data_IF_375596145233
#
_entry.id   IF_375596145233
#
_cell.length_a   1.000
_cell.length_b   1.000
_cell.length_c   1.000
_cell.angle_alpha   90.00
_cell.angle_beta   90.00
_cell.angle_gamma   90.00
#
_symmetry.space_group_name_H-M   'P 1'
#
loop_
_entity.id
_entity.type
_entity.pdbx_description
1 polymer ?
#
# COMPACT_ATOMS: atom_id res chain seq x y z
N UNK A 1 -46.17 31.35 -25.45
CA UNK A 1 -46.06 32.68 -24.93
C UNK A 1 -47.33 33.55 -24.69
N UNK A 2 -48.09 34.11 -26.06
CA UNK A 2 -49.46 34.77 -25.93
C UNK A 2 -50.53 33.97 -25.06
N UNK A 3 -50.77 32.82 -24.95
CA UNK A 3 -51.20 32.20 -23.67
C UNK A 3 -51.54 32.57 -22.38
N UNK A 4 -49.95 32.96 -22.07
CA UNK A 4 -49.76 32.84 -20.54
C UNK A 4 -50.27 34.37 -20.40
N UNK A 5 -49.81 35.55 -21.25
CA UNK A 5 -50.44 36.62 -21.46
C UNK A 5 -51.70 36.83 -21.12
N UNK A 6 -52.70 36.73 -21.86
CA UNK A 6 -53.92 36.15 -21.91
C UNK A 6 -54.61 36.17 -20.93
N UNK A 7 -53.93 35.10 -20.29
CA UNK A 7 -54.44 34.30 -18.90
C UNK A 7 -53.85 35.86 -17.77
N UNK A 8 -52.80 36.36 -17.81
CA UNK A 8 -52.82 37.15 -17.15
C UNK A 8 -53.65 38.87 -17.10
N UNK A 9 -53.79 38.84 -18.07
CA UNK A 9 -54.47 39.98 -18.28
C UNK A 9 -55.89 40.40 -18.00
N UNK A 10 -56.61 38.64 -17.74
CA UNK A 10 -58.14 38.78 -17.01
C UNK A 10 -58.15 38.81 -15.37
N UNK A 11 -57.06 38.92 -15.07
CA UNK A 11 -56.89 38.73 -13.33
C UNK A 11 -56.78 40.36 -12.76
N UNK A 12 -58.09 39.88 -12.34
CA UNK A 12 -58.15 41.09 -10.83
C UNK A 12 -57.11 42.06 -10.27
N UNK A 13 -57.06 43.00 -10.08
CA UNK A 13 -55.57 43.88 -10.02
C UNK A 13 -55.38 43.32 -8.91
N UNK A 14 -55.46 42.69 -7.97
CA UNK A 14 -55.25 42.25 -6.33
C UNK A 14 -54.24 41.34 -6.84
N UNK A 15 -55.13 40.43 -7.52
CA UNK A 15 -54.03 39.36 -8.16
C UNK A 15 -52.69 39.47 -8.57
N UNK A 16 -52.61 40.45 -9.17
CA UNK A 16 -51.73 40.60 -10.09
C UNK A 16 -50.81 41.81 -9.19
N UNK A 17 -50.96 42.41 -7.90
CA UNK A 17 -50.36 42.87 -7.29
C UNK A 17 -49.39 41.46 -6.44
N UNK A 18 -50.68 40.70 -5.97
CA UNK A 18 -49.89 39.56 -4.82
C UNK A 18 -49.03 38.62 -6.26
N UNK A 19 -49.35 38.38 -7.05
CA UNK A 19 -48.08 37.53 -8.08
C UNK A 19 -47.10 38.44 -8.22
N UNK A 20 -47.11 39.76 -8.27
CA UNK A 20 -45.77 40.43 -8.27
C UNK A 20 -44.42 40.45 -7.11
N UNK A 21 -45.47 40.67 -5.69
CA UNK A 21 -44.66 40.43 -4.77
C UNK A 21 -44.38 38.67 -4.58
N UNK A 22 -45.26 37.91 -4.50
CA UNK A 22 -44.42 36.91 -4.83
C UNK A 22 -43.68 36.36 -5.66
N UNK A 23 -43.34 37.04 -6.51
CA UNK A 23 -42.16 36.56 -7.95
C UNK A 23 -40.91 37.59 -7.46
N UNK A 24 -41.38 38.49 -6.60
CA UNK A 24 -40.37 39.53 -6.05
C UNK A 24 -39.09 39.14 -5.05
N UNK A 25 -39.99 38.39 -4.12
CA UNK A 25 -39.52 37.28 -3.09
C UNK A 25 -38.91 35.97 -3.29
N UNK A 26 -39.88 35.31 -4.44
CA UNK A 26 -39.02 34.19 -4.75
C UNK A 26 -37.55 33.89 -5.72
N UNK A 27 -38.04 34.47 -6.69
CA UNK A 27 -36.71 34.54 -7.65
C UNK A 27 -35.17 34.54 -6.72
N UNK A 28 -35.06 35.92 -6.00
CA UNK A 28 -33.97 35.95 -5.36
C UNK A 28 -33.18 35.11 -4.39
N UNK A 29 -34.51 34.61 -3.57
CA UNK A 29 -34.28 33.38 -2.72
C UNK A 29 -34.11 32.15 -3.51
N UNK A 30 -34.39 31.78 -4.73
CA UNK A 30 -33.92 30.26 -5.33
C UNK A 30 -32.78 30.97 -6.00
N UNK A 31 -32.46 32.02 -6.58
CA UNK A 31 -30.96 32.23 -7.34
C UNK A 31 -29.76 32.15 -6.20
N UNK A 32 -30.24 32.92 -4.78
CA UNK A 32 -29.07 32.61 -3.55
C UNK A 32 -28.98 31.01 -3.44
N UNK A 33 -30.40 30.62 -2.89
CA UNK A 33 -29.69 28.82 -2.67
C UNK A 33 -29.68 28.02 -3.41
N UNK A 34 -29.61 28.20 -4.63
CA UNK A 34 -29.01 27.35 -6.03
C UNK A 34 -27.67 28.09 -6.06
N UNK A 35 -27.18 29.14 -5.85
CA UNK A 35 -25.51 29.60 -6.21
C UNK A 35 -24.87 28.98 -4.87
N UNK A 36 -25.46 29.01 -3.41
CA UNK A 36 -24.91 28.42 -1.79
C UNK A 36 -24.87 26.91 -2.19
N UNK A 37 -25.72 26.31 -2.77
CA UNK A 37 -25.94 24.75 -2.91
C UNK A 37 -24.80 23.97 -3.56
N UNK A 38 -24.59 25.34 -5.36
CA UNK A 38 -23.21 24.74 -5.78
C UNK A 38 -22.12 24.57 -4.85
N UNK A 39 -21.70 26.07 -4.29
CA UNK A 39 -20.82 26.27 -3.71
C UNK A 39 -20.25 25.19 -2.45
N UNK A 40 -20.91 24.96 -2.11
CA UNK A 40 -21.42 23.63 -0.89
C UNK A 40 -20.66 22.31 -1.60
N UNK A 41 -21.45 22.09 -2.73
CA UNK A 41 -21.45 20.30 -3.29
C UNK A 41 -19.87 21.27 -4.04
N UNK A 42 -19.18 21.68 -4.22
CA UNK A 42 -18.00 22.37 -4.83
C UNK A 42 -16.25 21.85 -3.58
N UNK A 43 -16.73 22.37 -2.16
CA UNK A 43 -16.54 22.84 -1.28
C UNK A 43 -16.52 20.92 -0.36
N UNK A 44 -17.28 20.36 -0.67
CA UNK A 44 -17.24 19.17 0.14
C UNK A 44 -16.63 18.43 -0.78
N UNK A 45 -16.96 18.39 -2.09
CA UNK A 45 -15.39 17.73 -3.29
C UNK A 45 -13.91 18.13 -2.92
N UNK A 46 -14.13 19.16 -2.75
CA UNK A 46 -12.44 19.48 -2.28
C UNK A 46 -12.24 18.76 -0.99
N UNK A 47 -13.01 18.89 -0.34
CA UNK A 47 -12.42 18.46 1.04
C UNK A 47 -12.36 16.78 1.19
N UNK A 48 -12.96 15.88 0.29
CA UNK A 48 -13.45 14.66 0.11
C UNK A 48 -12.16 14.14 -0.91
N UNK A 49 -11.20 15.13 -1.08
CA UNK A 49 -10.39 14.85 -2.32
C UNK A 49 -8.79 15.00 -1.31
N UNK A 50 -8.86 16.04 -0.66
CA UNK A 50 -7.89 16.71 0.40
C UNK A 50 -7.91 15.51 1.57
N UNK A 51 -9.04 14.43 2.05
CA UNK A 51 -9.13 13.94 2.91
C UNK A 51 -8.61 12.48 2.53
N UNK A 52 -9.40 11.69 1.15
CA UNK A 52 -8.58 10.78 0.50
C UNK A 52 -7.08 10.72 0.49
N UNK A 53 -6.00 12.03 -0.31
CA UNK A 53 -5.11 12.54 -0.09
C UNK A 53 -4.10 12.32 1.09
N UNK A 54 -4.82 12.98 2.04
CA UNK A 54 -4.23 12.63 3.98
C UNK A 54 -4.12 11.21 4.04
N UNK A 55 -5.32 10.61 4.03
CA UNK A 55 -5.63 9.53 4.60
C UNK A 55 -4.56 8.41 3.57
N UNK A 56 -4.13 8.62 2.19
CA UNK A 56 -3.39 7.90 1.59
C UNK A 56 -2.00 7.85 1.74
N UNK A 57 -1.82 9.12 2.14
CA UNK A 57 -0.64 9.77 3.17
C UNK A 57 -0.05 9.21 3.67
N UNK A 58 -1.39 9.22 5.06
CA UNK A 58 -0.58 8.40 6.38
C UNK A 58 -0.90 6.67 6.39
N UNK A 59 -1.47 6.29 5.13
CA UNK A 59 -1.11 5.00 5.17
C UNK A 59 0.30 4.54 4.39
N UNK A 60 0.86 5.22 3.64
CA UNK A 60 2.10 5.21 2.52
C UNK A 60 3.10 5.63 3.50
N UNK A 61 2.96 6.67 4.73
CA UNK A 61 3.85 6.57 5.51
C UNK A 61 3.90 5.68 6.48
N UNK A 62 3.25 5.11 6.83
CA UNK A 62 3.26 3.53 7.96
C UNK A 62 3.48 2.65 7.50
N UNK A 63 3.26 2.24 5.95
CA UNK A 63 4.25 1.37 5.49
C UNK A 63 5.57 1.18 5.20
N UNK A 64 5.78 2.56 4.83
CA UNK A 64 7.56 3.48 4.81
C UNK A 64 8.03 3.53 5.95
N UNK A 65 8.01 3.97 7.06
CA UNK A 65 8.23 3.58 8.79
C UNK A 65 8.32 1.92 8.84
N UNK A 66 7.53 1.41 8.59
CA UNK A 66 7.69 -0.37 8.41
C UNK A 66 8.97 -0.63 7.93
N UNK A 67 8.89 -0.15 6.50
CA UNK A 67 9.91 -0.62 5.77
C UNK A 67 11.24 -0.47 6.12
N UNK A 68 11.22 0.69 6.74
CA UNK A 68 12.54 1.27 7.08
C UNK A 68 13.02 0.26 8.45
N UNK A 69 11.92 0.19 8.94
CA UNK A 69 12.56 -0.82 10.21
C UNK A 69 13.22 -2.20 9.72
N UNK A 70 12.54 -2.79 8.23
CA UNK A 70 13.01 -3.75 8.26
C UNK A 70 14.40 -3.77 7.35
N UNK A 71 14.89 -2.74 6.46
CA UNK A 71 15.73 -2.08 6.62
C UNK A 71 16.71 -1.77 7.14
N UNK A 72 16.26 -1.46 8.36
CA UNK A 72 17.76 -1.18 9.07
C UNK A 72 17.95 -2.61 9.69
N UNK A 73 16.84 -3.32 10.13
CA UNK A 73 16.98 -4.90 10.97
C UNK A 73 17.99 -5.79 9.79
N UNK A 74 18.00 -5.45 8.32
CA UNK A 74 18.27 -6.53 7.97
C UNK A 74 20.18 -5.70 7.64
N UNK A 75 20.01 -4.52 8.13
CA UNK A 75 21.18 -4.32 7.83
C UNK A 75 22.33 -4.16 8.85
N UNK A 76 21.15 -4.24 10.05
CA UNK A 76 22.07 -4.23 11.39
C UNK A 76 22.87 -5.95 11.12
N UNK A 77 21.90 -6.92 10.88
CA UNK A 77 22.21 -8.10 10.87
C UNK A 77 23.36 -8.95 9.92
N UNK A 78 23.17 -7.97 8.44
CA UNK A 78 23.95 -8.00 7.29
C UNK A 78 25.82 -7.57 8.37
N UNK A 79 25.82 -6.75 8.98
CA UNK A 79 27.07 -6.45 9.61
C UNK A 79 27.25 -7.21 11.15
N UNK A 80 26.04 -7.60 11.50
CA UNK A 80 26.83 -8.65 12.80
C UNK A 80 28.00 -9.40 13.14
N UNK A 81 28.47 -9.20 13.88
CA UNK A 81 29.94 -9.88 14.05
C UNK A 81 30.35 -11.07 14.76
N UNK A 82 28.33 -11.26 15.55
CA UNK A 82 28.27 -12.33 16.16
C UNK A 82 28.15 -13.65 14.76
N UNK A 83 27.43 -13.06 13.73
CA UNK A 83 26.89 -13.99 12.85
C UNK A 83 28.42 -14.22 11.79
N UNK A 84 29.12 -13.34 11.78
CA UNK A 84 30.40 -13.58 11.01
C UNK A 84 31.07 -14.14 12.15
N UNK A 85 31.20 -14.65 12.86
CA UNK A 85 31.70 -15.42 13.80
C UNK A 85 31.12 -17.03 13.53
N UNK A 86 29.39 -17.35 13.16
CA UNK A 86 29.29 -18.60 13.28
C UNK A 86 29.66 -18.97 11.32
N UNK A 87 29.53 -17.89 10.50
CA UNK A 87 30.09 -17.86 9.23
C UNK A 87 31.82 -18.02 9.13
N UNK A 88 32.26 -17.59 9.64
CA UNK A 88 33.85 -18.13 9.72
C UNK A 88 34.51 -19.08 10.41
N UNK A 89 33.66 -19.90 11.41
CA UNK A 89 33.72 -21.11 11.87
C UNK A 89 34.32 -22.33 11.29
N UNK A 90 35.48 -22.79 11.34
CA UNK A 90 35.64 -24.27 10.80
C UNK A 90 35.24 -25.18 11.51
N UNK A 91 34.68 -26.46 10.82
CA UNK A 91 33.74 -27.08 11.06
C UNK A 91 34.43 -28.41 11.90
N UNK A 92 34.40 -28.03 13.19
CA UNK A 92 35.33 -28.56 14.36
C UNK A 92 34.26 -30.06 14.72
N UNK A 93 33.33 -30.02 14.97
CA UNK A 93 32.30 -31.56 15.22
C UNK A 93 30.65 -30.78 14.80
N UNK A 94 29.76 -31.33 14.42
CA UNK A 94 28.40 -31.26 14.28
C UNK A 94 27.73 -30.69 15.15
N UNK A 95 27.75 -31.77 16.55
CA UNK A 95 27.67 -31.24 17.80
C UNK A 95 28.07 -29.45 18.46
N UNK A 96 29.05 -28.97 18.54
CA UNK A 96 29.45 -27.92 18.62
C UNK A 96 29.02 -26.62 17.25
N UNK A 97 28.76 -27.33 16.27
CA UNK A 97 28.04 -26.01 15.22
C UNK A 97 26.84 -25.94 15.92
N UNK A 98 25.94 -27.25 15.98
CA UNK A 98 24.49 -27.26 16.32
C UNK A 98 24.32 -26.04 17.70
N UNK A 99 25.16 -26.22 18.63
CA UNK A 99 25.31 -25.47 19.93
C UNK A 99 25.34 -24.04 19.52
N UNK A 100 26.04 -23.83 18.73
CA UNK A 100 26.54 -22.44 18.06
C UNK A 100 25.15 -21.92 17.83
N UNK A 101 25.02 -22.58 16.52
CA UNK A 101 23.58 -22.00 15.77
C UNK A 101 22.33 -21.93 16.86
N UNK A 102 22.22 -22.86 17.73
CA UNK A 102 20.90 -22.72 18.60
C UNK A 102 21.02 -21.38 19.99
N UNK A 103 22.69 -21.22 20.43
CA UNK A 103 22.88 -20.16 21.19
C UNK A 103 23.04 -18.56 20.68
N UNK A 104 23.63 -18.51 19.13
CA UNK A 104 23.90 -17.28 18.39
C UNK A 104 23.22 -17.02 17.72
N UNK A 105 22.99 -17.73 16.87
CA UNK A 105 22.23 -17.38 15.18
C UNK A 105 20.52 -17.01 15.52
N UNK A 106 20.15 -18.16 16.61
CA UNK A 106 18.38 -18.46 16.48
C UNK A 106 18.21 -17.14 17.34
N UNK A 107 18.38 -17.18 18.29
CA UNK A 107 18.22 -15.97 19.01
C UNK A 107 18.56 -14.51 18.48
N UNK A 108 18.95 -14.18 17.58
CA UNK A 108 19.45 -13.23 16.98
C UNK A 108 18.39 -12.62 16.02
N UNK A 109 17.68 -14.38 14.71
CA UNK A 109 17.42 -14.08 13.73
C UNK A 109 15.38 -14.63 14.46
N UNK A 110 15.37 -14.83 15.70
CA UNK A 110 14.05 -15.38 16.04
C UNK A 110 13.61 -14.36 16.98
N UNK A 111 14.39 -13.11 17.66
CA UNK A 111 13.76 -12.05 18.48
C UNK A 111 12.90 -11.06 17.51
N UNK A 112 13.98 -10.72 16.41
CA UNK A 112 12.90 -9.90 15.85
C UNK A 112 11.09 -10.25 15.46
N UNK A 113 10.98 -11.36 15.42
CA UNK A 113 9.84 -11.66 15.17
C UNK A 113 9.05 -11.66 16.13
N UNK A 114 8.83 -11.79 17.48
CA UNK A 114 8.72 -11.35 18.57
C UNK A 114 7.93 -10.05 18.93
N UNK A 115 8.67 -8.94 18.31
CA UNK A 115 8.49 -7.61 18.41
C UNK A 115 7.95 -6.71 17.29
N UNK A 116 7.93 -8.05 15.89
CA UNK A 116 7.22 -7.33 14.41
C UNK A 116 6.40 -8.57 14.38
N UNK A 117 5.05 -8.23 14.23
CA UNK A 117 4.44 -9.32 13.65
C UNK A 117 3.92 -9.53 12.65
N UNK A 118 4.69 -8.64 11.65
CA UNK A 118 4.79 -8.84 10.24
C UNK A 118 6.12 -9.64 9.59
N UNK A 119 6.84 -10.04 10.72
CA UNK A 119 8.18 -10.57 10.28
C UNK A 119 7.79 -12.14 10.19
N UNK A 120 7.49 -12.83 9.47
CA UNK A 120 7.53 -14.20 9.10
C UNK A 120 8.39 -15.32 9.88
N UNK A 121 9.79 -15.04 9.50
CA UNK A 121 11.26 -15.15 9.37
C UNK A 121 11.84 -14.90 8.76
N UNK A 122 13.13 -15.01 9.21
CA UNK A 122 14.39 -14.47 9.23
C UNK A 122 15.57 -15.58 8.51
N UNK A 123 16.04 -15.83 7.26
CA UNK A 123 16.78 -16.72 7.43
C UNK A 123 17.99 -16.19 6.48
N UNK A 124 19.66 -16.71 7.32
CA UNK A 124 20.72 -17.06 7.00
C UNK A 124 21.34 -17.81 6.07
N UNK A 125 21.41 -17.60 5.27
CA UNK A 125 22.14 -18.86 3.48
C UNK A 125 23.72 -18.48 3.68
N UNK A 126 23.87 -19.66 3.76
CA UNK A 126 25.16 -19.09 3.34
C UNK A 126 26.33 -20.30 2.71
N UNK A 127 27.24 -20.59 2.28
CA UNK A 127 28.39 -21.59 1.22
C UNK A 127 28.96 -21.96 2.16
N UNK A 128 28.94 -21.56 3.49
CA UNK A 128 29.82 -22.63 4.94
C UNK A 128 28.89 -23.62 5.46
N UNK A 129 27.51 -23.33 5.25
CA UNK A 129 26.23 -23.86 5.89
C UNK A 129 25.90 -25.50 4.74
N UNK A 130 26.00 -26.48 5.20
CA UNK A 130 25.53 -27.73 4.23
C UNK A 130 24.37 -28.19 4.47
N UNK A 131 23.62 -28.26 6.03
CA UNK A 131 22.98 -28.81 5.76
C UNK A 131 21.89 -27.46 6.76
N UNK A 132 20.27 -27.07 6.96
CA UNK A 132 19.27 -26.32 6.99
C UNK A 132 19.46 -26.52 8.65
N UNK A 133 19.41 -25.39 9.58
CA UNK A 133 19.29 -26.18 10.98
C UNK A 133 18.06 -24.55 10.92
N UNK A 134 16.81 -25.44 11.45
CA UNK A 134 15.09 -25.14 11.79
C UNK A 134 15.11 -24.35 10.37
N UNK A 135 14.26 -23.08 10.59
CA UNK A 135 14.31 -21.93 9.82
C UNK A 135 15.09 -20.46 9.84
N UNK A 136 15.99 -21.01 10.49
CA UNK A 136 17.04 -19.50 10.63
C UNK A 136 18.15 -19.69 9.47
N UNK A 137 18.89 -20.76 9.70
CA UNK A 137 20.03 -21.18 8.87
C UNK A 137 19.53 -21.92 7.38
N UNK A 138 20.18 -21.95 6.26
CA UNK A 138 20.41 -22.48 5.22
C UNK A 138 21.94 -22.73 4.15
N UNK A 139 22.17 -23.66 3.76
CA UNK A 139 22.87 -23.86 2.24
C UNK A 139 22.45 -22.87 1.33
N UNK A 140 23.34 -21.96 0.77
CA UNK A 140 23.21 -20.66 -0.04
C UNK A 140 22.90 -21.73 -1.49
N UNK A 141 23.10 -22.68 -1.87
CA UNK A 141 22.79 -23.41 -2.93
C UNK A 141 21.36 -23.75 -3.27
N UNK A 142 20.51 -23.62 -1.73
CA UNK A 142 18.96 -24.13 -1.77
C UNK A 142 18.31 -22.56 -2.47
N UNK A 143 18.80 -21.52 -2.91
CA UNK A 143 18.70 -20.12 -3.12
C UNK A 143 19.22 -19.58 -4.31
N UNK A 144 19.87 -20.37 -4.84
CA UNK A 144 20.70 -19.79 -6.08
C UNK A 144 19.73 -19.32 -7.53
N UNK A 145 19.12 -20.18 -7.64
CA UNK A 145 18.04 -20.18 -8.50
C UNK A 145 16.73 -19.07 -8.77
N UNK A 146 16.72 -18.51 -7.46
CA UNK A 146 15.59 -17.85 -7.31
C UNK A 146 15.33 -16.29 -7.95
N UNK A 147 14.73 -15.76 -8.10
CA UNK A 147 13.92 -14.19 -8.71
C UNK A 147 15.14 -13.59 -7.39
N UNK A 148 14.74 -13.40 -6.55
CA UNK A 148 14.91 -12.75 -4.93
C UNK A 148 16.02 -12.59 -4.81
N UNK A 149 16.85 -13.53 -5.29
CA UNK A 149 18.52 -13.65 -4.88
C UNK A 149 19.21 -12.60 -5.76
N UNK A 150 20.05 -11.99 -4.46
CA UNK A 150 20.95 -11.02 -4.99
C UNK A 150 22.31 -11.33 -6.30
N UNK A 151 22.15 -11.68 -7.00
CA UNK A 151 23.17 -12.17 -8.08
C UNK A 151 23.77 -10.77 -8.12
N UNK A 152 24.13 -9.78 -8.63
CA UNK A 152 25.04 -8.42 -7.68
C UNK A 152 25.95 -8.53 -7.29
N UNK A 153 27.12 -7.70 -6.98
CA UNK A 153 28.17 -7.69 -5.90
C UNK A 153 27.42 -6.48 -5.20
N UNK A 154 26.73 -5.86 -5.15
CA UNK A 154 26.38 -4.82 -5.14
C UNK A 154 25.50 -4.84 -3.47
N UNK A 155 26.41 -4.61 -1.88
CA UNK A 155 25.11 -4.92 -1.01
C UNK A 155 23.77 -4.10 -0.51
N UNK A 156 23.05 -4.02 -1.64
CA UNK A 156 21.82 -3.07 -1.68
C UNK A 156 21.02 -4.11 -1.58
N UNK A 157 19.82 -3.56 -0.49
CA UNK A 157 18.67 -4.31 0.21
C UNK A 157 18.02 -4.56 -1.24
N UNK A 158 17.17 -5.74 -1.36
CA UNK A 158 15.87 -6.21 -2.74
C UNK A 158 14.99 -6.39 -1.61
N UNK A 159 14.20 -5.58 -2.57
CA UNK A 159 12.02 -5.70 -2.34
C UNK A 159 11.80 -6.91 -3.28
N UNK A 160 11.31 -7.80 -3.00
CA UNK A 160 10.56 -9.04 -4.20
C UNK A 160 9.07 -9.09 -3.43
N UNK A 161 8.49 -9.20 -4.26
CA UNK A 161 7.10 -9.19 -4.07
C UNK A 161 6.49 -10.66 -4.74
N UNK A 162 6.14 -11.66 -4.28
CA UNK A 162 5.77 -13.15 -4.51
C UNK A 162 3.90 -13.15 -4.68
N UNK A 163 3.04 -12.66 -5.61
CA UNK A 163 2.10 -12.60 -5.69
C UNK A 163 1.78 -14.24 -6.67
N UNK A 164 0.99 -14.59 -6.20
CA UNK A 164 0.06 -16.16 -6.93
C UNK A 164 -0.63 -16.95 -5.18
N UNK A 165 -0.46 -18.42 -5.53
CA UNK A 165 -0.79 -19.42 -4.37
C UNK A 165 -0.78 -18.84 -3.00
N UNK A 166 0.62 -18.35 -2.81
CA UNK A 166 0.75 -18.15 -1.50
C UNK A 166 1.82 -16.59 -1.54
N UNK A 167 0.71 -15.32 -1.28
CA UNK A 167 1.71 -14.04 -1.11
C UNK A 167 2.35 -14.64 0.06
N UNK A 168 3.90 -13.34 -0.87
CA UNK A 168 4.65 -13.04 0.54
C UNK A 168 5.58 -11.98 0.22
N UNK A 169 6.08 -10.97 0.95
CA UNK A 169 6.98 -10.22 0.92
C UNK A 169 8.45 -10.66 1.29
N UNK A 170 9.24 -10.48 0.45
CA UNK A 170 10.78 -10.50 0.64
C UNK A 170 11.37 -9.96 0.73
N UNK A 171 12.72 -9.93 1.91
CA UNK A 171 13.48 -8.73 2.00
C UNK A 171 15.16 -9.20 2.02
N UNK A 172 16.12 -9.06 0.90
CA UNK A 172 17.31 -9.64 0.62
C UNK A 172 18.39 -8.64 0.48
N UNK A 173 19.69 -9.46 1.29
CA UNK A 173 20.73 -8.31 0.99
C UNK A 173 21.92 -9.26 1.47
N UNK A 174 23.27 -9.64 0.44
CA UNK A 174 24.41 -10.60 0.74
C UNK A 174 25.05 -9.59 1.80
N UNK A 175 25.68 -11.08 2.94
CA UNK A 175 26.06 -10.27 4.19
C UNK A 175 27.12 -9.55 3.85
N UNK A 176 27.53 -8.29 4.51
CA UNK A 176 28.84 -7.70 4.03
C UNK A 176 30.16 -8.40 5.15
N UNK A 177 31.06 -8.49 4.10
CA UNK A 177 32.43 -8.83 4.69
C UNK A 177 33.77 -7.94 4.95
N UNK A 178 33.09 -6.95 3.82
CA UNK A 178 34.62 -6.35 3.66
C UNK A 178 36.00 -6.94 3.09
N UNK A 179 36.14 -8.33 3.43
CA UNK A 179 37.64 -9.00 2.96
C UNK A 179 37.00 -9.82 1.90
N UNK A 180 35.29 -10.20 1.51
CA UNK A 180 34.79 -10.87 0.37
C UNK A 180 35.04 -12.41 0.59
N UNK A 181 35.02 -13.03 1.64
CA UNK A 181 35.70 -14.48 2.21
C UNK A 181 34.15 -14.99 2.01
N UNK A 182 33.36 -14.12 3.21
CA UNK A 182 32.03 -14.98 3.42
C UNK A 182 30.95 -14.27 2.28
N UNK A 183 30.37 -15.71 1.63
CA UNK A 183 28.97 -15.44 0.86
C UNK A 183 27.89 -16.06 1.13
N UNK A 184 27.33 -15.11 1.75
CA UNK A 184 26.08 -14.98 2.76
C UNK A 184 25.20 -14.29 2.31
N UNK A 185 23.66 -14.53 2.34
CA UNK A 185 22.90 -14.17 1.83
C UNK A 185 21.60 -13.97 3.10
N UNK A 186 21.34 -12.43 3.74
CA UNK A 186 20.18 -12.93 4.15
C UNK A 186 18.80 -12.67 3.93
N UNK A 187 17.70 -12.99 4.42
CA UNK A 187 16.49 -12.93 4.08
C UNK A 187 15.37 -13.08 5.05
N UNK A 188 14.60 -11.43 4.95
CA UNK A 188 13.32 -11.84 5.76
C UNK A 188 12.38 -11.74 4.81
N UNK A 189 11.39 -12.65 5.43
CA UNK A 189 10.15 -12.80 5.14
C UNK A 189 8.92 -12.45 5.50
N UNK A 190 8.18 -11.31 5.23
CA UNK A 190 6.89 -10.42 5.48
C UNK A 190 5.56 -10.97 5.14
N UNK A 191 4.65 -10.64 6.32
CA UNK A 191 2.87 -11.40 5.97
C UNK A 191 3.01 -10.32 5.19
N UNK A 192 2.27 -10.84 3.86
CA UNK A 192 1.70 -9.89 2.71
C UNK A 192 0.78 -8.89 3.48
N UNK A 193 -0.09 -9.75 3.94
CA UNK A 193 -1.33 -8.86 4.18
C UNK A 193 -1.09 -7.79 5.33
N UNK A 194 -0.33 -8.21 6.66
CA UNK A 194 -0.03 -7.26 7.42
C UNK A 194 1.10 -6.47 6.87
N UNK A 195 1.49 -6.49 5.82
CA UNK A 195 2.62 -5.17 5.78
C UNK A 195 1.84 -4.12 4.70
N UNK A 196 0.63 -4.88 4.52
CA UNK A 196 -0.50 -3.42 3.38
C UNK A 196 -1.20 -3.01 4.46
N UNK A 197 -1.74 -3.93 5.27
CA UNK A 197 -2.99 -3.26 6.44
C UNK A 197 -3.13 -1.69 6.33
N UNK A 198 -2.08 -1.04 6.96
CA UNK A 198 -2.41 0.40 6.85
C UNK A 198 -3.23 1.27 5.44
N UNK A 199 -2.94 -0.05 4.60
CA UNK A 199 -3.25 1.02 2.93
C UNK A 199 -4.45 0.52 2.79
N UNK A 200 -5.20 -1.31 3.28
CA UNK A 200 -6.50 -1.86 3.45
C UNK A 200 -6.93 -0.59 4.21
N UNK A 201 -6.57 -0.76 5.56
CA UNK A 201 -8.01 -0.04 6.75
C UNK A 201 -8.04 1.22 6.04
N UNK A 202 -7.45 2.52 5.10
CA UNK A 202 -8.08 3.52 4.90
C UNK A 202 -9.17 3.01 3.63
N UNK A 203 -9.28 1.65 3.35
CA UNK A 203 -10.72 1.95 1.85
C UNK A 203 -11.63 1.40 2.82
N UNK A 204 -12.51 1.94 2.92
CA UNK A 204 -13.91 1.87 3.11
C UNK A 204 -14.75 1.65 1.80
N UNK A 205 -16.05 0.73 1.80
CA UNK A 205 -16.80 -0.10 1.06
C UNK A 205 -16.74 0.84 0.11
N UNK A 206 -16.95 -0.02 -1.16
CA UNK A 206 -16.94 0.65 -2.55
C UNK A 206 -15.57 1.34 -2.88
N UNK A 207 -14.37 0.60 -2.60
CA UNK A 207 -13.22 1.00 -3.35
C UNK A 207 -12.13 0.13 -3.76
N UNK A 208 -11.34 0.28 -5.10
CA UNK A 208 -10.36 -0.15 -5.10
C UNK A 208 -9.17 0.69 -4.88
N UNK A 209 -8.05 -0.42 -4.65
CA UNK A 209 -6.38 0.00 -4.36
C UNK A 209 -5.61 -1.06 -5.09
N UNK A 210 -4.66 -0.12 -5.68
CA UNK A 210 -3.67 -1.23 -6.27
C UNK A 210 -2.10 -0.49 -6.12
N UNK A 211 -0.94 -1.20 -5.68
CA UNK A 211 0.19 -0.22 -5.67
C UNK A 211 0.93 -1.29 -6.75
N UNK A 212 1.82 -0.08 -7.19
CA UNK A 212 2.98 -1.09 -8.22
C UNK A 212 4.40 -1.00 -7.75
N UNK A 213 5.42 -1.24 -8.41
CA UNK A 213 6.61 -1.30 -8.40
C UNK A 213 7.23 -0.13 -9.58
N UNK A 214 8.38 0.40 -9.48
CA UNK A 214 8.88 1.49 -9.89
C UNK A 214 9.45 0.50 -11.96
N UNK A 215 8.39 -0.61 -11.89
CA UNK A 215 9.01 -1.04 -13.17
C UNK A 215 7.29 -1.42 -13.84
N UNK A 216 6.59 -1.24 -13.08
CA UNK A 216 4.59 -1.03 -13.25
C UNK A 216 4.70 -2.54 -12.95
N UNK A 217 4.98 -3.33 -12.26
CA UNK A 217 4.61 -4.71 -11.67
C UNK A 217 3.14 -4.49 -10.54
N UNK A 218 2.54 -4.97 -10.47
CA UNK A 218 1.76 -4.75 -9.74
C UNK A 218 1.48 -5.80 -8.09
N UNK A 219 2.15 -4.91 -6.94
CA UNK A 219 3.00 -5.39 -5.85
C UNK A 219 1.63 -6.30 -5.02
N UNK A 220 0.82 -5.18 -4.83
CA UNK A 220 -0.37 -5.28 -4.34
C UNK A 220 -1.69 -4.63 -5.13
N UNK A 221 -3.09 -5.54 -4.45
CA UNK A 221 -4.31 -4.91 -5.31
C UNK A 221 -5.20 -5.25 -4.25
N UNK A 222 -6.56 -4.38 -3.64
CA UNK A 222 -7.16 -5.25 -3.00
C UNK A 222 -8.61 -4.32 -3.84
N UNK A 223 -9.97 -5.49 -3.73
CA UNK A 223 -10.88 -4.29 -4.60
C UNK A 223 -12.16 -4.92 -3.80
N UNK A 224 -12.81 -4.14 -3.24
CA UNK A 224 -14.08 -4.52 -2.61
C UNK A 224 -14.97 -3.24 -3.23
N UNK A 225 -14.68 -3.19 -4.61
CA UNK A 225 -15.81 -2.19 -5.47
C UNK A 225 -17.16 -3.65 -5.24
N UNK A 226 -18.61 -3.31 -4.90
CA UNK A 226 -19.42 -4.29 -5.51
C UNK A 226 -19.82 -4.72 -6.47
N UNK A 227 -19.89 -6.31 -7.01
CA UNK A 227 -20.39 -6.33 -8.28
C UNK A 227 -21.44 -5.83 -9.29
N UNK A 228 -22.29 -5.13 -8.23
CA UNK A 228 -22.85 -4.06 -9.31
C UNK A 228 -22.39 -3.16 -10.11
N UNK A 229 -21.22 -2.69 -9.81
CA UNK A 229 -20.18 -2.11 -10.80
C UNK A 229 -19.17 -2.63 -11.01
N UNK A 230 -18.96 -4.01 -11.31
CA UNK A 230 -17.79 -4.45 -12.23
C UNK A 230 -18.32 -4.57 -13.45
N UNK A 231 -17.70 -3.16 -14.23
CA UNK A 231 -17.54 -3.29 -15.65
C UNK A 231 -16.40 -4.19 -15.93
N UNK A 232 -16.21 -4.97 -16.80
CA UNK A 232 -15.55 -6.49 -16.80
C UNK A 232 -13.71 -6.30 -16.50
N UNK A 233 -13.07 -7.35 -16.17
CA UNK A 233 -11.73 -7.30 -16.36
C UNK A 233 -10.70 -5.59 -16.44
N UNK A 234 -11.04 -5.51 -15.09
CA UNK A 234 -10.40 -4.51 -14.47
C UNK A 234 -8.64 -4.74 -14.61
N UNK A 235 -7.63 -4.87 -16.02
CA UNK A 235 -6.90 -5.26 -16.57
C UNK A 235 -5.92 -3.75 -17.70
N UNK A 236 -7.05 -2.93 -17.59
CA UNK A 236 -6.28 -1.72 -17.69
C UNK A 236 -6.70 -0.17 -16.97
N UNK A 237 -5.92 0.51 -17.09
CA UNK A 237 -5.63 1.88 -16.10
C UNK A 237 -6.75 2.89 -17.11
N UNK A 238 -6.89 2.92 -18.22
CA UNK A 238 -7.10 3.32 -18.92
C UNK A 238 -9.06 3.35 -18.62
N UNK A 239 -9.57 2.53 -18.20
CA UNK A 239 -11.14 2.29 -18.19
C UNK A 239 -11.43 2.73 -16.44
N UNK A 240 -10.43 2.28 -15.82
CA UNK A 240 -10.99 2.84 -14.36
C UNK A 240 -10.95 4.31 -14.38
N UNK A 241 -10.07 4.88 -14.69
CA UNK A 241 -10.01 6.34 -14.76
C UNK A 241 -10.95 7.32 -15.58
N UNK A 242 -11.82 6.30 -16.44
CA UNK A 242 -13.16 7.26 -16.69
C UNK A 242 -14.24 7.25 -16.04
N UNK A 243 -14.67 6.27 -14.94
CA UNK A 243 -15.54 6.23 -13.89
C UNK A 243 -14.94 6.30 -12.54
N UNK A 244 -14.19 6.44 -12.50
CA UNK A 244 -13.22 6.80 -10.92
C UNK A 244 -12.54 7.77 -10.67
N UNK A 245 -12.61 8.96 -9.95
CA UNK A 245 -11.95 9.07 -9.43
C UNK A 245 -10.36 9.07 -8.32
N UNK A 246 -9.24 9.51 -9.00
CA UNK A 246 -7.98 8.97 -8.23
C UNK A 246 -7.08 9.50 -7.70
N UNK A 247 -6.41 9.09 -6.83
CA UNK A 247 -5.25 9.55 -5.52
C UNK A 247 -4.41 8.77 -5.41
N UNK A 248 -3.05 9.47 -5.87
CA UNK A 248 -1.62 8.11 -5.88
C UNK A 248 -0.56 8.99 -4.90
N UNK A 249 0.49 8.01 -4.49
CA UNK A 249 1.12 8.18 -3.79
C UNK A 249 2.52 7.72 -4.04
N UNK A 250 3.97 8.18 -4.51
CA UNK A 250 4.74 7.32 -4.07
C UNK A 250 5.38 7.36 -2.80
N UNK A 251 6.19 6.28 -2.96
CA UNK A 251 6.91 6.20 -0.89
C UNK A 251 8.27 6.17 -1.74
N UNK A 252 8.74 6.81 -0.98
CA UNK A 252 10.35 7.14 -0.75
C UNK A 252 11.58 6.05 -0.80
N UNK A 253 11.33 5.75 -0.15
CA UNK A 253 11.98 4.27 0.09
C UNK A 253 12.43 3.00 -1.08
N UNK A 254 11.38 2.82 -1.25
CA UNK A 254 11.08 1.77 -2.53
C UNK A 254 10.92 2.20 -3.61
N UNK A 255 10.01 3.40 -4.36
CA UNK A 255 9.39 3.98 -5.14
C UNK A 255 8.18 3.37 -5.58
N UNK A 256 7.99 2.78 -4.48
CA UNK A 256 6.26 1.48 -4.78
C UNK A 256 5.41 2.52 -4.82
N UNK A 257 4.11 2.77 -6.16
CA UNK A 257 3.14 3.85 -6.22
C UNK A 257 1.66 3.50 -5.96
N UNK A 258 0.95 3.84 -4.74
CA UNK A 258 0.24 3.78 -4.05
C UNK A 258 -0.81 4.54 -4.74
N UNK A 259 -2.01 3.77 -5.28
CA UNK A 259 -3.03 4.08 -6.04
C UNK A 259 -4.67 4.19 -5.37
N UNK A 260 -5.28 4.80 -5.31
CA UNK A 260 -6.57 5.06 -4.54
C UNK A 260 -8.16 5.14 -5.33
N UNK A 261 -8.99 4.01 -5.61
CA UNK A 261 -9.77 4.75 -7.03
C UNK A 261 -11.20 4.96 -5.85
N UNK A 262 -12.18 5.28 -6.31
CA UNK A 262 -13.47 5.85 -5.78
C UNK A 262 -14.38 6.35 -6.80
N UNK A 263 -15.80 5.73 -6.95
CA UNK A 263 -16.61 5.84 -7.95
C UNK A 263 -17.01 7.18 -7.87
N UNK A 264 -17.11 8.02 -8.86
CA UNK A 264 -17.44 9.58 -8.90
C UNK A 264 -18.69 9.49 -9.04
N UNK A 265 -19.89 8.66 -9.08
CA UNK A 265 -21.08 8.58 -8.76
C UNK A 265 -21.63 8.58 -6.71
N UNK A 266 -20.26 8.34 -5.90
CA UNK A 266 -20.43 8.41 -4.77
C UNK A 266 -20.29 10.33 -4.37
N UNK A 267 -19.27 10.64 -4.96
CA UNK A 267 -19.43 12.47 -5.50
C UNK A 267 -20.79 13.23 -5.60
N UNK A 268 -21.63 12.92 -5.74
CA UNK A 268 -22.91 13.44 -6.06
C UNK A 268 -24.02 12.32 -5.14
N UNK A 269 -23.58 11.11 -4.60
CA UNK A 269 -25.23 10.56 -3.77
C UNK A 269 -24.42 10.84 -2.46
N UNK A 270 -24.34 11.71 -1.86
CA UNK A 270 -24.07 11.79 -0.46
C UNK A 270 -25.04 12.81 -0.04
N UNK A 271 -26.16 12.78 -0.71
CA UNK A 271 -27.08 13.96 -0.13
C UNK A 271 -28.43 13.13 0.31
N UNK A 272 -28.05 11.52 0.29
CA UNK A 272 -29.48 10.68 1.10
C UNK A 272 -29.10 10.52 2.23
N UNK A 273 -28.78 10.79 3.16
CA UNK A 273 -29.31 10.93 4.69
C UNK A 273 -29.77 12.06 5.29
#
# INVERSE_FOLDING_TARGET
>A
MKKLLYRFHNFKYRYKLMILILIAGIIPTLIVTCYMQMGMMNTLKEREMENMQESLKQAVDAIDNQAQIYENLIDYLSYSGDLRKVLKMERASDFNTYLKYTQVSDPLLNMPQVYHKEIKGITLYADNIQVAHGSTLAPLSEIQGENWYPRNNRSLIRWYVQTGSQNKVIVARKFYDGSSEINAVLKITLDYNKLFEPFEKIMESDFAGIVWDENGNVVYSCNKIPAKYETGKVDTISEVQKSFSSVTKEMEGNQWKFCYFVLRIRLWNRQDI
#
